data_IF_001521457076
#
_entry.id   IF_001521457076
#
_cell.length_a   1.000
_cell.length_b   1.000
_cell.length_c   1.000
_cell.angle_alpha   90.00
_cell.angle_beta   90.00
_cell.angle_gamma   90.00
#
_symmetry.space_group_name_H-M   'P 1'
#
loop_
_entity.id
_entity.type
_entity.pdbx_description
1 polymer ?
#
# COMPACT_ATOMS: atom_id res chain seq x y z
N UNK A 1 -64.02 14.93 -30.95
CA UNK A 1 -62.39 15.44 -30.47
C UNK A 1 -62.18 14.08 -28.89
N UNK A 2 -61.93 12.77 -29.44
CA UNK A 2 -62.25 12.31 -28.27
C UNK A 2 -60.23 10.89 -28.58
N UNK A 3 -59.42 11.31 -29.86
CA UNK A 3 -58.70 10.07 -30.37
C UNK A 3 -57.58 10.73 -30.41
N UNK A 4 -57.28 12.25 -30.21
CA UNK A 4 -55.95 13.07 -29.74
C UNK A 4 -55.93 13.25 -28.57
N UNK A 5 -56.32 12.99 -27.10
CA UNK A 5 -56.07 12.58 -25.95
C UNK A 5 -55.54 11.36 -25.58
N UNK A 6 -55.77 10.30 -25.70
CA UNK A 6 -55.40 8.79 -25.94
C UNK A 6 -53.83 8.84 -26.46
N UNK A 7 -53.79 9.52 -27.44
CA UNK A 7 -52.13 9.47 -27.93
C UNK A 7 -50.74 10.33 -26.85
N UNK A 8 -51.51 11.39 -26.16
CA UNK A 8 -50.59 11.80 -25.32
C UNK A 8 -50.29 11.00 -23.79
N UNK A 9 -51.29 10.38 -23.62
CA UNK A 9 -51.06 9.58 -22.21
C UNK A 9 -50.96 7.86 -22.41
N UNK A 10 -51.04 7.86 -23.99
CA UNK A 10 -49.80 6.04 -24.34
C UNK A 10 -48.16 7.29 -24.62
N UNK A 11 -48.28 7.90 -25.21
CA UNK A 11 -46.43 8.79 -25.17
C UNK A 11 -45.86 8.64 -23.72
N UNK A 12 -46.80 9.26 -22.98
CA UNK A 12 -46.04 9.79 -21.26
C UNK A 12 -46.22 8.16 -20.51
N UNK A 13 -47.32 7.08 -21.06
CA UNK A 13 -46.56 6.02 -20.28
C UNK A 13 -45.67 4.56 -20.71
N UNK A 14 -45.46 5.13 -22.25
CA UNK A 14 -44.34 4.24 -22.67
C UNK A 14 -42.60 5.19 -22.36
N UNK A 15 -42.85 6.56 -21.97
CA UNK A 15 -41.72 7.56 -21.87
C UNK A 15 -41.67 7.39 -20.16
N UNK A 16 -42.29 6.90 -19.50
CA UNK A 16 -42.44 6.57 -18.18
C UNK A 16 -41.29 5.35 -17.86
N UNK A 17 -42.02 4.06 -18.63
CA UNK A 17 -41.62 2.67 -18.32
C UNK A 17 -40.06 2.80 -19.05
N UNK A 18 -39.98 3.67 -19.65
CA UNK A 18 -38.41 3.76 -20.42
C UNK A 18 -37.22 4.23 -19.57
N UNK A 19 -37.87 5.01 -18.70
CA UNK A 19 -37.15 5.65 -17.94
C UNK A 19 -37.02 4.74 -16.26
N UNK A 20 -37.91 4.04 -16.30
CA UNK A 20 -37.45 2.92 -14.74
C UNK A 20 -36.78 2.32 -15.36
N UNK A 21 -36.75 1.54 -16.28
CA UNK A 21 -35.97 0.10 -17.08
C UNK A 21 -34.24 0.56 -17.69
N UNK A 22 -34.16 1.89 -17.42
CA UNK A 22 -32.88 2.06 -18.03
C UNK A 22 -32.00 2.19 -17.38
N UNK A 23 -32.20 2.30 -16.18
CA UNK A 23 -30.73 2.31 -14.91
C UNK A 23 -30.62 1.44 -13.98
N UNK A 24 -30.25 0.19 -14.76
CA UNK A 24 -29.87 -1.04 -13.58
C UNK A 24 -28.55 -0.77 -14.13
N UNK A 25 -27.24 0.05 -13.01
CA UNK A 25 -25.61 0.21 -13.36
C UNK A 25 -25.50 -1.15 -12.60
N UNK A 26 -25.77 -2.52 -13.72
CA UNK A 26 -25.02 -3.72 -13.35
C UNK A 26 -23.97 -3.61 -14.34
N UNK A 27 -22.81 -2.67 -13.84
CA UNK A 27 -21.50 -3.33 -14.87
C UNK A 27 -21.45 -4.55 -15.47
N UNK A 28 -21.80 -5.37 -15.47
CA UNK A 28 -21.87 -6.58 -15.72
C UNK A 28 -20.65 -7.73 -15.03
N UNK A 29 -20.56 -8.50 -15.17
CA UNK A 29 -19.16 -9.71 -15.03
C UNK A 29 -18.15 -8.98 -15.99
N UNK A 30 -16.55 -8.52 -14.80
CA UNK A 30 -15.04 -8.07 -15.30
C UNK A 30 -15.02 -9.47 -16.34
N UNK A 31 -15.23 -8.46 -17.94
CA UNK A 31 -15.17 -9.39 -19.15
C UNK A 31 -13.92 -10.26 -19.04
N UNK A 32 -14.00 -11.56 -19.43
CA UNK A 32 -12.68 -12.14 -19.83
C UNK A 32 -11.05 -11.89 -20.29
N UNK A 33 -11.36 -10.84 -20.78
CA UNK A 33 -10.14 -10.10 -21.67
C UNK A 33 -9.21 -9.46 -20.58
N UNK A 34 -9.92 -9.01 -19.25
CA UNK A 34 -9.16 -8.57 -17.96
C UNK A 34 -8.84 -9.39 -17.20
N UNK A 35 -7.80 -9.97 -16.88
CA UNK A 35 -7.02 -10.83 -15.98
C UNK A 35 -6.98 -9.78 -14.61
N UNK A 36 -7.54 -10.32 -13.24
CA UNK A 36 -7.26 -10.23 -12.40
C UNK A 36 -6.25 -11.15 -11.34
N UNK A 37 -4.94 -9.63 -11.44
CA UNK A 37 -3.88 -10.75 -10.57
C UNK A 37 -4.24 -10.20 -9.08
N UNK A 38 -5.06 -11.86 -8.16
CA UNK A 38 -4.86 -11.30 -6.81
C UNK A 38 -3.44 -10.79 -5.86
N UNK A 39 -2.86 -9.69 -5.62
CA UNK A 39 -1.58 -9.28 -5.29
C UNK A 39 -2.21 -9.08 -3.46
N UNK A 40 -1.74 -9.73 -2.22
CA UNK A 40 -1.89 -9.76 -1.38
C UNK A 40 -1.24 -8.28 -0.82
N UNK A 41 -2.40 -7.26 0.22
CA UNK A 41 -2.58 -6.12 0.58
C UNK A 41 -1.34 -6.60 2.22
N UNK A 42 -0.05 -6.26 1.97
CA UNK A 42 0.84 -6.51 3.49
C UNK A 42 1.03 -5.16 4.08
N UNK A 43 0.99 -5.24 5.21
CA UNK A 43 1.17 -3.87 5.77
C UNK A 43 2.31 -3.46 6.97
N UNK A 44 3.08 -2.33 6.74
CA UNK A 44 4.25 -2.03 7.42
C UNK A 44 3.73 -0.99 8.78
N UNK A 45 3.85 -1.69 9.83
CA UNK A 45 3.69 -0.60 11.23
C UNK A 45 4.70 -0.18 11.71
N UNK A 46 4.29 0.55 12.54
CA UNK A 46 5.88 0.93 13.64
C UNK A 46 4.60 -0.35 14.94
N UNK A 47 6.03 -0.78 16.02
CA UNK A 47 5.21 -1.34 16.50
C UNK A 47 4.77 -1.27 18.05
N UNK A 48 3.73 -1.43 19.17
CA UNK A 48 3.39 -0.67 19.75
C UNK A 48 3.98 -0.87 20.97
N UNK A 49 4.54 0.05 21.79
CA UNK A 49 5.20 -0.34 22.98
C UNK A 49 6.50 0.52 23.67
N UNK A 50 6.68 1.64 22.73
CA UNK A 50 7.58 2.33 22.75
C UNK A 50 8.89 2.40 22.26
N UNK A 51 8.05 2.53 20.54
CA UNK A 51 8.72 2.76 19.44
C UNK A 51 8.51 3.79 19.34
N UNK A 52 9.89 4.72 18.78
CA UNK A 52 9.65 6.15 18.55
C UNK A 52 10.00 6.03 16.93
N UNK A 53 9.19 6.73 15.92
CA UNK A 53 9.59 7.20 14.47
C UNK A 53 10.89 8.29 14.43
N UNK A 54 11.29 8.74 15.46
CA UNK A 54 12.21 9.57 15.21
C UNK A 54 13.36 9.06 15.75
N UNK A 55 14.51 9.60 15.54
CA UNK A 55 16.04 9.26 15.34
C UNK A 55 16.49 10.87 15.80
N UNK A 56 17.08 10.27 17.61
CA UNK A 56 17.67 12.26 17.56
C UNK A 56 18.42 12.26 17.21
N UNK A 57 19.32 13.65 16.74
CA UNK A 57 20.33 13.31 15.63
C UNK A 57 21.41 13.62 16.50
N UNK A 58 21.35 14.36 17.69
CA UNK A 58 22.12 14.55 19.08
C UNK A 58 22.86 12.92 19.55
N UNK A 59 22.02 11.95 19.38
CA UNK A 59 22.11 10.45 20.13
C UNK A 59 21.13 10.03 19.21
N UNK A 60 22.01 9.25 18.14
CA UNK A 60 21.97 8.62 17.17
C UNK A 60 22.14 7.15 17.31
N UNK A 61 23.34 6.63 18.73
CA UNK A 61 23.53 5.37 19.21
C UNK A 61 22.38 4.78 19.93
N UNK A 62 21.87 5.79 20.78
CA UNK A 62 20.45 5.39 21.25
C UNK A 62 19.49 4.32 20.67
N UNK A 63 19.10 4.91 19.36
CA UNK A 63 18.30 4.33 18.53
C UNK A 63 18.05 3.12 18.19
N UNK A 64 16.51 2.85 18.76
CA UNK A 64 16.44 1.52 18.37
C UNK A 64 14.38 1.65 18.23
N UNK A 65 14.63 1.64 16.76
CA UNK A 65 13.45 1.51 16.42
C UNK A 65 12.58 0.28 16.22
N UNK A 66 11.35 -0.41 16.45
CA UNK A 66 10.82 -1.72 15.71
C UNK A 66 9.59 -1.54 14.73
N UNK A 67 9.44 -1.89 13.76
CA UNK A 67 8.41 -2.13 13.26
C UNK A 67 7.84 -3.51 12.46
N UNK A 68 6.80 -3.72 12.25
CA UNK A 68 5.72 -5.27 12.07
C UNK A 68 5.79 -4.77 10.56
N UNK A 69 6.32 -6.37 9.86
CA UNK A 69 5.47 -6.68 8.61
C UNK A 69 4.26 -7.41 8.60
N UNK A 70 2.88 -7.28 8.35
CA UNK A 70 1.91 -8.40 8.43
C UNK A 70 0.60 -8.42 7.01
N UNK A 71 0.42 -9.66 6.79
CA UNK A 71 -0.62 -9.11 5.57
C UNK A 71 -1.83 -8.05 6.96
N UNK A 72 -2.44 -7.64 6.03
CA UNK A 72 -3.66 -6.63 6.58
C UNK A 72 -4.99 -7.35 6.43
N UNK A 73 -5.32 -7.73 5.54
CA UNK A 73 -6.14 -9.02 5.66
C UNK A 73 -6.31 -10.53 5.99
N UNK A 74 -6.73 -10.93 7.17
CA UNK A 74 -6.60 -11.58 7.85
C UNK A 74 -7.16 -12.69 7.17
N UNK A 75 -6.29 -14.04 7.37
CA UNK A 75 -6.95 -15.21 6.07
C UNK A 75 -6.52 -15.40 4.65
N UNK A 76 -5.87 -14.01 4.33
CA UNK A 76 -5.63 -13.77 3.25
C UNK A 76 -4.23 -15.02 2.70
N UNK A 77 -4.25 -15.31 1.17
CA UNK A 77 -2.87 -15.74 0.80
C UNK A 77 -1.48 -14.96 0.93
N UNK A 78 -0.55 -15.60 1.95
CA UNK A 78 0.36 -14.70 1.85
C UNK A 78 1.20 -14.28 0.61
N UNK A 79 2.28 -13.42 0.46
CA UNK A 79 3.11 -13.83 -0.60
C UNK A 79 4.37 -14.50 -0.56
N UNK A 80 4.86 -15.41 -1.00
CA UNK A 80 5.74 -16.49 -1.49
C UNK A 80 6.83 -15.83 -0.38
N UNK A 81 7.38 -15.07 -0.80
CA UNK A 81 7.99 -13.88 0.68
C UNK A 81 8.09 -12.81 0.32
N UNK A 82 8.80 -11.81 1.25
CA UNK A 82 9.12 -10.48 1.20
C UNK A 82 10.39 -10.44 1.21
N UNK A 83 11.02 -9.10 0.51
CA UNK A 83 12.17 -8.54 0.95
C UNK A 83 11.66 -6.89 1.35
N UNK A 84 11.73 -6.82 2.53
CA UNK A 84 11.98 -5.50 3.37
C UNK A 84 13.37 -4.63 2.72
N UNK A 85 12.71 -3.39 2.45
CA UNK A 85 13.58 -2.39 1.75
C UNK A 85 13.95 -1.24 2.25
N UNK A 86 14.10 -0.08 1.96
CA UNK A 86 14.41 1.19 2.11
C UNK A 86 14.59 2.16 1.39
N UNK A 87 14.20 3.17 0.92
CA UNK A 87 14.21 4.00 0.57
C UNK A 87 14.94 5.35 1.69
N UNK A 88 16.22 6.38 1.33
CA UNK A 88 16.40 7.47 1.78
C UNK A 88 15.70 8.75 1.04
N UNK A 89 15.09 9.46 1.64
CA UNK A 89 14.57 11.19 1.45
C UNK A 89 13.79 10.48 0.53
N UNK A 90 12.67 9.26 0.25
CA UNK A 90 11.86 9.03 -0.73
C UNK A 90 11.96 9.45 -2.01
N UNK A 91 13.58 9.44 -2.23
CA UNK A 91 14.01 8.75 -3.74
C UNK A 91 13.85 7.19 -4.19
N UNK A 92 13.52 7.19 -5.00
CA UNK A 92 13.70 5.86 -5.65
C UNK A 92 14.90 5.15 -5.36
N UNK A 93 15.75 5.83 -6.52
CA UNK A 93 16.90 5.86 -6.72
C UNK A 93 17.73 5.07 -5.90
N UNK A 94 17.15 5.83 -4.33
CA UNK A 94 18.14 5.26 -3.01
C UNK A 94 17.76 3.87 -2.84
N UNK A 95 16.78 3.10 -3.33
CA UNK A 95 16.75 1.96 -2.35
C UNK A 95 17.56 0.94 -1.92
N UNK A 96 17.72 0.43 -0.82
CA UNK A 96 18.77 -0.38 -0.14
C UNK A 96 17.86 -2.08 0.07
N UNK A 97 18.27 -3.10 -0.12
CA UNK A 97 17.75 -4.10 0.42
C UNK A 97 17.73 -4.10 1.91
N UNK A 98 16.94 -4.10 2.92
CA UNK A 98 17.70 -4.48 4.65
C UNK A 98 17.26 -5.87 4.59
N UNK A 99 16.47 -6.63 4.86
CA UNK A 99 16.38 -7.94 4.85
C UNK A 99 15.33 -8.56 3.82
N UNK A 100 16.32 -10.16 2.98
CA UNK A 100 16.15 -10.82 2.22
C UNK A 100 15.51 -11.45 2.41
N UNK A 101 14.12 -12.84 1.73
CA UNK A 101 13.84 -14.01 2.12
C UNK A 101 12.88 -13.93 3.19
N UNK A 102 11.71 -13.18 3.69
CA UNK A 102 10.72 -13.44 4.86
C UNK A 102 9.73 -13.70 4.61
N UNK A 103 9.75 -15.33 4.41
CA UNK A 103 8.46 -16.01 3.99
C UNK A 103 7.77 -16.53 5.15
N UNK A 104 7.65 -15.88 6.50
CA UNK A 104 6.96 -15.51 7.39
C UNK A 104 6.24 -14.78 7.78
N UNK A 105 4.93 -14.52 7.75
CA UNK A 105 4.58 -13.03 8.25
C UNK A 105 2.99 -13.62 9.25
N UNK A 106 3.06 -12.80 10.12
CA UNK A 106 3.81 -11.70 10.60
C UNK A 106 5.21 -11.73 11.26
N UNK A 107 5.55 -10.53 10.84
CA UNK A 107 7.25 -10.31 11.06
C UNK A 107 7.69 -9.25 11.86
N UNK A 108 8.30 -9.43 12.90
CA UNK A 108 9.03 -7.92 13.40
C UNK A 108 10.55 -7.28 13.32
N UNK A 109 10.59 -6.00 13.29
CA UNK A 109 12.39 -6.05 12.67
C UNK A 109 12.77 -5.00 13.77
N UNK A 110 13.71 -5.12 14.40
CA UNK A 110 14.40 -4.04 15.34
C UNK A 110 15.22 -3.62 14.19
N UNK A 111 15.16 -1.35 14.34
CA UNK A 111 16.51 -1.05 13.15
C UNK A 111 16.95 -0.06 13.88
N UNK A 112 18.23 0.04 14.09
CA UNK A 112 19.19 0.95 14.55
C UNK A 112 19.73 1.56 13.86
N UNK A 113 20.05 3.27 14.35
CA UNK A 113 20.84 4.10 13.66
C UNK A 113 22.29 3.60 12.26
N UNK A 114 22.99 3.01 13.32
CA UNK A 114 23.93 2.28 12.68
C UNK A 114 23.59 1.30 11.77
N UNK A 115 23.24 0.38 11.59
CA UNK A 115 22.87 -0.61 10.17
C UNK A 115 22.25 0.23 9.33
N UNK A 116 21.58 1.59 9.66
CA UNK A 116 21.14 2.86 8.45
C UNK A 116 22.22 3.16 8.02
N UNK A 117 22.99 3.45 8.68
CA UNK A 117 24.20 4.40 8.20
C UNK A 117 25.22 3.20 7.35
N UNK A 118 25.59 2.11 7.71
CA UNK A 118 25.83 1.61 7.43
C UNK A 118 25.57 0.38 6.08
N UNK A 119 24.24 0.79 5.61
CA UNK A 119 23.38 -0.20 4.61
C UNK A 119 23.64 1.60 3.44
N UNK A 120 23.62 2.56 3.89
CA UNK A 120 23.52 3.74 2.88
C UNK A 120 25.08 4.24 2.58
N UNK A 121 26.02 3.87 3.01
CA UNK A 121 27.59 4.09 3.18
C UNK A 121 27.70 5.50 3.79
N UNK A 122 26.68 6.36 4.61
CA UNK A 122 27.09 7.62 5.19
C UNK A 122 26.52 7.67 6.70
N UNK A 123 26.58 8.89 7.11
CA UNK A 123 26.55 9.63 8.54
C UNK A 123 24.29 9.62 8.30
N UNK A 124 24.13 9.38 9.06
CA UNK A 124 22.67 9.83 9.20
C UNK A 124 22.60 11.55 9.22
N UNK A 125 21.97 12.33 8.32
CA UNK A 125 22.21 13.36 8.55
C UNK A 125 20.56 14.44 9.15
N UNK A 126 20.51 15.35 9.78
CA UNK A 126 19.44 16.03 10.28
C UNK A 126 18.44 16.42 9.14
N UNK A 127 16.98 15.94 9.15
CA UNK A 127 16.02 15.59 8.35
C UNK A 127 16.10 14.49 7.42
N UNK A 128 16.98 13.48 7.35
CA UNK A 128 16.55 12.60 6.33
C UNK A 128 15.95 11.19 7.06
N UNK A 129 14.88 11.32 5.69
CA UNK A 129 13.62 10.10 5.85
C UNK A 129 14.49 8.38 5.76
N UNK A 130 14.06 7.26 6.40
CA UNK A 130 14.29 6.06 5.61
C UNK A 130 12.77 5.37 6.00
N UNK A 131 12.29 5.31 4.63
CA UNK A 131 11.44 4.71 4.74
C UNK A 131 11.28 2.97 4.04
N UNK A 132 10.89 2.18 5.37
CA UNK A 132 10.80 0.99 5.41
C UNK A 132 9.52 0.36 4.68
N UNK A 133 9.41 -0.54 3.43
CA UNK A 133 8.50 -1.41 3.25
C UNK A 133 8.62 -2.74 2.33
N UNK A 134 8.00 -3.67 2.20
CA UNK A 134 8.07 -5.16 1.63
C UNK A 134 7.97 -5.07 -0.40
N UNK A 135 9.32 -5.47 -0.95
CA UNK A 135 8.76 -5.82 -1.98
C UNK A 135 8.38 -7.17 -1.92
N UNK A 136 7.08 -7.41 -2.70
CA UNK A 136 6.31 -8.74 -2.61
C UNK A 136 6.47 -9.54 -3.71
N UNK A 137 6.83 -10.79 -3.06
CA UNK A 137 6.92 -11.97 -4.45
C UNK A 137 5.59 -12.96 -4.52
N UNK A 138 5.27 -13.01 -5.37
CA UNK A 138 3.57 -13.72 -5.73
C UNK A 138 4.26 -14.57 -6.96
N UNK A 139 4.15 -15.84 -6.75
CA UNK A 139 4.75 -16.60 -8.14
C UNK A 139 6.05 -16.06 -8.80
N UNK A 140 6.07 -16.19 -9.81
CA UNK A 140 7.08 -15.37 -10.63
C UNK A 140 7.23 -14.26 -10.55
N UNK A 141 6.60 -13.39 -9.88
CA UNK A 141 6.17 -11.33 -10.12
C UNK A 141 7.16 -11.36 -8.86
N UNK A 142 7.38 -10.06 -9.08
CA UNK A 142 7.53 -9.01 -7.69
C UNK A 142 6.96 -7.78 -8.12
N UNK A 143 6.80 -7.32 -6.79
CA UNK A 143 5.76 -6.14 -6.60
C UNK A 143 6.75 -5.38 -5.85
N UNK A 144 7.38 -4.25 -6.58
CA UNK A 144 8.45 -3.19 -5.82
C UNK A 144 7.76 -2.46 -4.74
N UNK A 145 8.37 -2.44 -3.51
CA UNK A 145 7.63 -1.27 -2.95
C UNK A 145 7.81 0.05 -3.36
N UNK A 146 9.34 0.39 -3.47
CA UNK A 146 9.55 1.58 -4.25
C UNK A 146 10.10 1.52 -5.52
N UNK A 147 9.75 1.47 -6.73
CA UNK A 147 10.00 1.16 -8.24
C UNK A 147 10.50 2.41 -8.66
N UNK A 148 11.66 2.52 -9.66
CA UNK A 148 12.48 3.19 -9.81
C UNK A 148 11.17 4.60 -10.83
N UNK A 149 10.31 3.46 -11.62
CA UNK A 149 9.53 3.85 -12.74
C UNK A 149 7.94 3.59 -11.83
N UNK A 150 7.05 4.43 -12.05
CA UNK A 150 5.73 3.87 -12.28
C UNK A 150 4.87 3.93 -10.46
N UNK A 151 3.95 3.43 -9.95
CA UNK A 151 3.48 2.89 -8.86
C UNK A 151 3.88 2.23 -8.17
N UNK A 152 4.23 1.91 -6.89
CA UNK A 152 4.74 0.94 -5.89
C UNK A 152 3.85 0.48 -4.97
N UNK A 153 4.15 -0.79 -4.68
CA UNK A 153 3.14 -1.44 -3.24
C UNK A 153 3.08 -0.52 -2.42
N UNK A 154 3.49 0.21 -2.04
CA UNK A 154 4.30 1.42 -0.80
C UNK A 154 3.39 2.76 -1.18
N UNK A 155 2.71 2.99 -2.71
CA UNK A 155 1.60 3.66 -2.90
C UNK A 155 0.47 3.19 -2.25
N UNK A 156 -0.01 3.34 -1.04
CA UNK A 156 -1.13 3.36 -0.39
C UNK A 156 -2.53 3.94 -1.58
N UNK A 157 -4.01 3.51 -1.12
CA UNK A 157 -5.17 3.77 -1.38
C UNK A 157 -5.49 4.97 -0.66
N UNK A 158 -5.70 6.10 -0.77
CA UNK A 158 -5.71 7.54 0.11
C UNK A 158 -7.25 6.66 1.42
N UNK A 159 -6.76 7.53 2.65
CA UNK A 159 -8.07 6.73 3.60
C UNK A 159 -7.54 5.59 4.11
N UNK A 160 -6.64 4.44 3.53
CA UNK A 160 -6.48 3.36 4.10
C UNK A 160 -5.23 3.14 5.22
N UNK A 161 -4.64 4.39 5.71
CA UNK A 161 -3.98 4.50 6.86
C UNK A 161 -5.28 4.37 8.17
N UNK A 162 -6.53 5.25 8.04
CA UNK A 162 -7.20 5.04 9.03
C UNK A 162 -7.78 4.03 10.18
N UNK A 163 -7.79 3.26 8.72
CA UNK A 163 -8.31 1.46 9.24
C UNK A 163 -7.31 0.64 9.88
N UNK A 164 -6.10 1.11 9.74
CA UNK A 164 -4.38 1.11 10.38
C UNK A 164 -3.53 0.34 9.43
N UNK A 165 -3.46 0.20 8.18
CA UNK A 165 -3.36 -0.15 7.08
C UNK A 165 -1.68 0.63 6.94
N UNK A 166 -0.83 0.41 6.83
CA UNK A 166 0.71 0.95 6.58
C UNK A 166 1.32 0.92 5.50
N UNK A 167 1.78 1.79 4.37
CA UNK A 167 2.32 1.70 3.41
C UNK A 167 3.57 1.18 3.72
N UNK A 168 4.21 1.58 4.47
CA UNK A 168 5.62 2.34 4.48
C UNK A 168 5.38 2.95 6.22
N UNK A 169 6.63 2.21 6.71
CA UNK A 169 7.23 3.08 8.29
C UNK A 169 8.23 3.73 7.56
N UNK A 170 8.04 5.00 8.40
CA UNK A 170 9.52 6.38 8.00
C UNK A 170 10.22 6.67 9.79
N UNK A 171 11.14 6.21 9.42
CA UNK A 171 12.25 6.91 10.26
C UNK A 171 13.01 8.50 10.10
N UNK A 172 12.80 9.20 10.89
CA UNK A 172 12.99 10.49 10.75
C UNK A 172 14.25 11.00 11.75
N UNK A 173 15.21 11.45 11.14
CA UNK A 173 16.14 11.90 12.12
C UNK A 173 15.86 13.42 12.33
N UNK A 174 16.12 13.92 13.60
CA UNK A 174 15.26 14.91 13.62
C UNK A 174 16.23 15.32 15.26
#
# INVERSE_FOLDING_TARGET
MKIRKINKFMALAIGVAIAFTACTKDDGAIPNRINIEEVPAVSTNLETGGTTANIAFANQAAFSGKFKVSLFFAGATPPDKVDVVVRKNGVAASVKVFKTDVTSLPTSFTVTAAEIATLFGDTLKLNDNYDFAPNLYVGTKKYEAFPLVGLGSGQGITGMASIGYGEFVRFSVK
#
